data_IF_743442952413
#
_entry.id   IF_743442952413
#
_cell.length_a   1.000
_cell.length_b   1.000
_cell.length_c   1.000
_cell.angle_alpha   90.00
_cell.angle_beta   90.00
_cell.angle_gamma   90.00
#
_symmetry.space_group_name_H-M   'P 1'
#
loop_
_entity.id
_entity.type
_entity.pdbx_description
1 polymer ?
#
# COMPACT_ATOMS: atom_id res chain seq x y z
N UNK A 1 -3.21 -8.45 9.55
CA UNK A 1 -4.59 -9.25 8.68
C UNK A 1 -3.70 -9.48 7.36
N UNK A 2 -3.31 -10.46 7.08
CA UNK A 2 -2.94 -11.13 5.43
C UNK A 2 -4.56 -11.14 5.09
N UNK A 3 -4.60 -10.08 3.93
CA UNK A 3 -5.91 -10.39 3.32
C UNK A 3 -5.29 -11.52 2.64
N UNK A 4 -6.80 -12.32 2.54
CA UNK A 4 -6.67 -13.95 1.70
C UNK A 4 -7.79 -14.21 0.88
N UNK A 5 -7.76 -14.06 -0.10
CA UNK A 5 -8.62 -14.18 -1.32
C UNK A 5 -8.93 -15.71 -1.99
N UNK A 6 -9.24 -16.69 -0.74
CA UNK A 6 -9.32 -17.94 -1.85
C UNK A 6 -9.52 -18.53 -3.25
N UNK A 7 -10.87 -17.65 -3.12
CA UNK A 7 -11.79 -17.81 -4.33
C UNK A 7 -11.51 -17.18 -5.07
N UNK A 8 -11.13 -16.18 -5.47
CA UNK A 8 -10.60 -14.98 -6.35
C UNK A 8 -8.99 -15.75 -6.94
N UNK A 9 -7.96 -16.04 -6.16
CA UNK A 9 -7.08 -17.06 -6.20
C UNK A 9 -6.97 -18.83 -6.98
N UNK A 10 -8.11 -19.23 -6.80
CA UNK A 10 -9.23 -20.15 -7.59
C UNK A 10 -9.36 -20.17 -9.19
N UNK A 11 -9.93 -18.89 -9.33
CA UNK A 11 -10.50 -18.51 -10.47
C UNK A 11 -9.47 -18.08 -11.37
N UNK A 12 -8.11 -17.58 -10.56
CA UNK A 12 -7.39 -16.92 -11.47
C UNK A 12 -6.24 -18.14 -11.99
N UNK A 13 -6.24 -19.25 -10.98
CA UNK A 13 -5.43 -20.57 -11.30
C UNK A 13 -5.96 -21.14 -12.32
N UNK A 14 -7.34 -21.49 -12.01
CA UNK A 14 -7.41 -22.49 -13.54
C UNK A 14 -8.26 -21.72 -14.46
N UNK A 15 -8.20 -20.36 -15.23
CA UNK A 15 -7.41 -19.59 -16.16
C UNK A 15 -6.12 -19.53 -16.60
N UNK A 16 -5.06 -19.53 -15.62
CA UNK A 16 -4.04 -20.11 -16.04
C UNK A 16 -3.78 -21.41 -16.65
N UNK A 17 -4.36 -21.90 -15.96
CA UNK A 17 -4.19 -23.28 -16.49
C UNK A 17 -4.69 -24.06 -17.67
N UNK A 18 -6.20 -23.13 -18.06
CA UNK A 18 -6.48 -22.86 -19.40
C UNK A 18 -6.01 -21.98 -20.31
N UNK A 19 -5.24 -21.10 -20.41
CA UNK A 19 -4.16 -20.24 -21.26
C UNK A 19 -3.32 -21.11 -21.70
N UNK A 20 -2.15 -21.37 -20.82
CA UNK A 20 -1.14 -22.28 -20.55
C UNK A 20 -0.91 -23.26 -21.55
N UNK A 21 -0.76 -22.92 -23.21
CA UNK A 21 -0.80 -23.84 -24.14
C UNK A 21 0.69 -24.12 -24.45
N UNK A 22 1.80 -23.24 -23.71
CA UNK A 22 3.03 -23.36 -24.37
C UNK A 22 4.06 -24.54 -23.85
N UNK A 23 3.36 -25.46 -22.35
CA UNK A 23 4.02 -26.66 -22.07
C UNK A 23 3.48 -27.67 -23.56
N UNK A 24 2.38 -27.10 -23.74
CA UNK A 24 1.94 -28.38 -25.13
C UNK A 24 2.76 -28.22 -26.44
N UNK A 25 2.48 -27.26 -26.70
CA UNK A 25 3.19 -27.08 -28.38
C UNK A 25 4.88 -27.41 -27.78
N UNK A 26 5.88 -27.38 -26.74
CA UNK A 26 6.75 -27.85 -26.53
C UNK A 26 6.83 -29.00 -26.51
N UNK A 27 5.76 -29.71 -26.28
CA UNK A 27 5.77 -31.50 -26.11
C UNK A 27 5.45 -32.08 -27.58
N UNK A 28 4.73 -31.39 -28.42
CA UNK A 28 4.27 -31.41 -29.69
C UNK A 28 5.80 -31.35 -30.45
N UNK A 29 6.34 -30.14 -30.58
CA UNK A 29 7.65 -30.41 -31.14
C UNK A 29 8.74 -30.85 -30.49
N UNK A 30 8.73 -31.44 -29.60
CA UNK A 30 9.86 -32.72 -28.70
C UNK A 30 9.34 -34.07 -29.13
N UNK A 31 8.12 -34.19 -29.61
CA UNK A 31 7.01 -35.66 -30.47
C UNK A 31 7.63 -35.61 -32.01
N UNK A 32 8.08 -34.65 -32.59
CA UNK A 32 8.20 -34.35 -33.82
C UNK A 32 9.63 -34.58 -34.13
N UNK A 33 10.61 -33.90 -33.13
CA UNK A 33 11.78 -34.36 -33.30
C UNK A 33 12.32 -35.82 -32.90
N UNK A 34 11.63 -36.29 -31.81
CA UNK A 34 11.97 -37.55 -31.75
C UNK A 34 11.48 -38.52 -33.05
N UNK A 35 10.22 -37.99 -33.58
CA UNK A 35 9.47 -38.75 -35.08
C UNK A 35 10.80 -38.65 -35.90
N UNK A 36 11.32 -37.62 -36.78
CA UNK A 36 12.12 -37.33 -37.63
C UNK A 36 12.92 -37.91 -37.19
N UNK A 37 13.94 -38.06 -35.60
CA UNK A 37 15.29 -39.47 -35.44
C UNK A 37 14.83 -40.84 -35.52
N UNK A 38 13.82 -41.34 -35.30
CA UNK A 38 12.88 -42.41 -35.24
C UNK A 38 13.13 -42.91 -37.18
N UNK A 39 12.39 -41.74 -37.92
CA UNK A 39 12.39 -42.03 -39.20
C UNK A 39 13.90 -42.27 -40.00
N UNK A 40 14.81 -41.50 -39.54
CA UNK A 40 16.06 -41.32 -39.95
C UNK A 40 16.87 -42.96 -39.68
N UNK A 41 16.53 -43.54 -38.91
CA UNK A 41 17.17 -44.69 -37.87
C UNK A 41 16.35 -45.68 -38.89
N UNK A 42 15.16 -45.75 -38.93
CA UNK A 42 14.31 -46.50 -40.07
C UNK A 42 14.99 -47.02 -41.26
N UNK A 43 15.22 -45.65 -41.94
CA UNK A 43 15.69 -45.71 -43.39
C UNK A 43 17.34 -46.72 -42.95
N UNK A 44 17.92 -46.31 -42.04
CA UNK A 44 19.52 -47.08 -41.76
C UNK A 44 19.34 -48.47 -41.26
N UNK A 45 18.10 -48.83 -41.18
CA UNK A 45 17.80 -50.22 -40.36
C UNK A 45 18.39 -51.34 -41.20
N UNK A 46 19.32 -52.09 -40.99
CA UNK A 46 20.46 -53.09 -41.36
C UNK A 46 19.66 -54.89 -41.67
N UNK A 47 18.31 -54.58 -40.42
CA UNK A 47 17.93 -55.95 -40.15
C UNK A 47 16.13 -55.63 -39.60
N UNK A 48 16.10 -56.76 -40.02
CA UNK A 48 13.68 -57.08 -40.05
C UNK A 48 13.71 -56.26 -38.57
N UNK A 49 14.36 -57.47 -37.57
CA UNK A 49 14.04 -57.01 -36.32
C UNK A 49 13.80 -55.40 -36.00
N UNK A 50 15.02 -54.65 -35.96
CA UNK A 50 15.51 -53.35 -35.65
C UNK A 50 14.28 -52.56 -36.62
N UNK A 51 13.55 -52.90 -37.97
CA UNK A 51 12.86 -52.59 -38.30
C UNK A 51 11.38 -52.42 -37.74
N UNK A 52 11.00 -53.65 -37.58
CA UNK A 52 9.82 -53.71 -37.01
C UNK A 52 9.96 -52.84 -35.16
N UNK A 53 10.49 -52.96 -34.71
CA UNK A 53 10.94 -52.69 -33.50
C UNK A 53 10.83 -50.80 -33.53
N UNK A 54 11.56 -50.17 -34.48
CA UNK A 54 11.45 -48.58 -34.63
C UNK A 54 9.96 -47.98 -35.62
N UNK A 55 9.50 -49.19 -36.39
CA UNK A 55 8.22 -49.25 -36.79
C UNK A 55 7.25 -48.75 -35.87
N UNK A 56 7.13 -49.85 -34.41
CA UNK A 56 6.01 -49.69 -33.16
C UNK A 56 6.43 -48.74 -32.85
N UNK A 57 7.80 -48.10 -32.39
CA UNK A 57 8.02 -46.88 -31.90
C UNK A 57 7.77 -45.86 -32.63
N UNK A 58 7.75 -45.28 -33.67
CA UNK A 58 6.67 -44.65 -34.70
C UNK A 58 5.27 -44.74 -34.49
N UNK A 59 4.78 -45.73 -34.29
CA UNK A 59 3.24 -45.63 -34.46
C UNK A 59 3.02 -45.40 -32.78
N UNK A 60 4.19 -45.64 -31.75
CA UNK A 60 3.82 -44.99 -30.51
C UNK A 60 3.72 -43.62 -30.38
N UNK A 61 4.69 -43.05 -31.00
CA UNK A 61 4.91 -41.39 -31.23
C UNK A 61 3.41 -41.12 -32.21
N UNK A 62 3.73 -41.44 -32.83
CA UNK A 62 2.01 -41.11 -34.09
C UNK A 62 1.03 -41.18 -32.51
N UNK A 63 0.87 -42.05 -32.13
CA UNK A 63 -0.06 -41.88 -30.90
C UNK A 63 -0.37 -40.31 -29.80
N UNK A 64 1.03 -40.97 -29.52
CA UNK A 64 1.41 -39.48 -28.53
C UNK A 64 1.07 -38.31 -28.99
N UNK A 65 1.17 -37.48 -30.38
CA UNK A 65 1.36 -36.18 -31.15
C UNK A 65 -0.40 -36.64 -31.05
N UNK A 66 -1.29 -37.25 -31.54
CA UNK A 66 -2.58 -37.64 -32.35
C UNK A 66 -3.55 -36.78 -30.61
N UNK A 67 -2.62 -37.37 -29.60
CA UNK A 67 -3.56 -36.93 -28.62
C UNK A 67 -2.96 -35.74 -28.13
N UNK A 68 -1.79 -35.12 -28.18
CA UNK A 68 -1.31 -34.08 -28.12
C UNK A 68 -1.88 -33.18 -28.57
N UNK A 69 -2.09 -33.14 -30.23
CA UNK A 69 -2.89 -32.13 -30.72
C UNK A 69 -4.90 -31.68 -30.80
N UNK A 70 -5.16 -33.23 -29.87
CA UNK A 70 -6.34 -33.24 -29.69
C UNK A 70 -6.28 -31.94 -28.09
N UNK A 71 -5.39 -32.25 -27.12
CA UNK A 71 -5.40 -31.41 -26.40
C UNK A 71 -5.00 -29.95 -26.58
N UNK A 72 -4.38 -29.63 -27.55
CA UNK A 72 -3.84 -28.63 -28.15
C UNK A 72 -5.37 -27.45 -28.84
N UNK A 73 -6.31 -28.47 -29.18
CA UNK A 73 -7.59 -28.17 -29.98
C UNK A 73 -8.56 -28.06 -29.06
N UNK A 74 -8.69 -28.70 -27.76
CA UNK A 74 -9.55 -28.39 -27.00
C UNK A 74 -9.69 -27.09 -26.08
N UNK A 75 -7.85 -26.91 -25.84
CA UNK A 75 -7.36 -25.85 -24.75
C UNK A 75 -8.34 -24.55 -25.23
N UNK A 76 -8.74 -23.95 -26.37
CA UNK A 76 -9.40 -23.01 -26.56
C UNK A 76 -10.88 -23.03 -26.07
N UNK A 77 -11.62 -24.17 -26.44
CA UNK A 77 -12.53 -24.05 -26.04
C UNK A 77 -12.63 -24.25 -24.08
N UNK A 78 -11.85 -24.50 -23.61
CA UNK A 78 -11.98 -24.71 -22.03
C UNK A 78 -11.72 -23.59 -21.99
N UNK A 79 -10.68 -22.36 -22.39
CA UNK A 79 -10.33 -21.21 -22.25
C UNK A 79 -11.75 -20.47 -22.57
N UNK A 80 -12.69 -20.17 -23.30
CA UNK A 80 -13.63 -20.01 -24.11
C UNK A 80 -14.80 -20.47 -22.21
N UNK A 81 -14.79 -21.43 -21.90
CA UNK A 81 -15.23 -22.23 -20.83
C UNK A 81 -15.16 -21.65 -19.72
N UNK A 82 -13.82 -21.46 -19.03
CA UNK A 82 -13.77 -20.86 -17.76
C UNK A 82 -14.03 -19.23 -18.11
N UNK A 83 -13.34 -18.54 -18.99
CA UNK A 83 -13.41 -16.86 -19.54
C UNK A 83 -15.41 -16.62 -19.34
N UNK A 84 -16.30 -17.55 -19.29
CA UNK A 84 -17.40 -17.37 -20.02
C UNK A 84 -18.02 -17.84 -18.61
N UNK A 85 -17.61 -18.32 -17.74
CA UNK A 85 -18.39 -18.92 -16.59
C UNK A 85 -17.62 -18.71 -15.74
N UNK A 86 -16.34 -18.94 -15.15
CA UNK A 86 -15.46 -18.02 -14.01
C UNK A 86 -14.94 -16.71 -13.88
N UNK A 87 -14.22 -16.57 -14.83
CA UNK A 87 -14.05 -15.10 -14.76
C UNK A 87 -14.83 -14.44 -15.51
N UNK A 88 -15.82 -14.28 -15.38
CA UNK A 88 -17.10 -13.34 -15.45
C UNK A 88 -17.42 -12.85 -14.17
N UNK A 89 -17.52 -14.28 -12.69
CA UNK A 89 -18.24 -14.11 -11.38
C UNK A 89 -16.71 -13.46 -10.49
N UNK A 90 -15.72 -13.40 -10.77
CA UNK A 90 -14.69 -12.74 -10.48
C UNK A 90 -14.76 -11.66 -10.08
N UNK A 91 -15.23 -10.68 -10.46
CA UNK A 91 -15.65 -9.21 -9.47
C UNK A 91 -16.47 -9.18 -8.38
N UNK A 92 -17.92 -10.21 -8.72
CA UNK A 92 -18.85 -10.46 -7.51
C UNK A 92 -17.83 -10.86 -6.34
N UNK A 93 -17.04 -12.40 -6.78
CA UNK A 93 -16.23 -12.93 -6.06
C UNK A 93 -15.48 -12.20 -5.09
N UNK A 94 -14.66 -11.43 -6.04
CA UNK A 94 -13.64 -10.42 -4.95
C UNK A 94 -14.41 -9.06 -4.20
N UNK A 95 -15.79 -8.71 -4.90
CA UNK A 95 -16.35 -8.04 -4.35
C UNK A 95 -16.67 -8.76 -2.36
N UNK A 96 -17.26 -9.81 -2.86
CA UNK A 96 -17.91 -10.60 -1.56
C UNK A 96 -16.79 -11.16 -0.73
N UNK A 97 -15.60 -11.65 -0.91
CA UNK A 97 -14.38 -11.48 0.00
C UNK A 97 -14.00 -10.68 0.36
N UNK A 98 -13.49 -8.85 -0.11
CA UNK A 98 -13.13 -7.65 -0.10
C UNK A 98 -14.60 -7.38 1.39
N UNK A 99 -15.61 -7.31 0.60
CA UNK A 99 -16.47 -6.70 1.65
C UNK A 99 -16.38 -6.59 2.96
N UNK A 100 -16.01 -7.61 3.95
CA UNK A 100 -16.01 -7.77 5.28
C UNK A 100 -14.80 -6.81 5.93
N UNK A 101 -13.61 -7.04 4.63
CA UNK A 101 -12.33 -5.68 4.99
C UNK A 101 -12.86 -4.60 5.29
N UNK A 102 -13.65 -4.01 3.80
CA UNK A 102 -14.33 -2.96 3.48
C UNK A 102 -15.07 -2.54 4.74
N UNK A 103 -15.77 -3.36 5.44
CA UNK A 103 -16.83 -2.85 6.40
C UNK A 103 -16.31 -2.78 7.55
N UNK A 104 -14.90 -3.38 7.56
CA UNK A 104 -14.28 -3.51 9.21
C UNK A 104 -13.26 -2.00 8.94
N UNK A 105 -12.67 -1.59 7.86
CA UNK A 105 -12.12 -0.07 7.41
C UNK A 105 -13.14 0.98 7.88
N UNK A 106 -14.01 0.50 7.38
CA UNK A 106 -15.16 1.95 7.22
C UNK A 106 -15.57 1.82 9.44
N UNK A 107 -15.62 1.22 9.82
CA UNK A 107 -16.19 1.02 11.55
C UNK A 107 -14.54 1.53 11.62
N UNK A 108 -13.39 1.36 11.78
CA UNK A 108 -12.23 1.81 12.23
C UNK A 108 -12.24 3.34 11.89
N UNK A 109 -12.57 3.80 10.54
CA UNK A 109 -12.33 4.94 9.92
C UNK A 109 -13.86 6.14 11.31
N UNK A 110 -15.02 5.49 11.71
CA UNK A 110 -15.67 6.09 12.58
C UNK A 110 -15.38 6.23 13.72
N UNK A 111 -14.40 4.85 14.19
CA UNK A 111 -14.30 5.09 15.52
C UNK A 111 -12.82 5.93 15.43
N UNK A 112 -12.05 6.04 14.67
CA UNK A 112 -10.65 7.37 14.67
C UNK A 112 -11.32 8.29 14.41
N UNK A 113 -12.19 8.65 13.92
CA UNK A 113 -13.33 10.16 14.25
C UNK A 113 -13.22 10.56 15.16
N UNK A 114 -14.63 9.44 15.91
CA UNK A 114 -14.59 9.80 17.30
C UNK A 114 -13.50 10.24 18.28
N UNK A 115 -13.20 9.01 18.06
CA UNK A 115 -11.86 9.65 18.65
C UNK A 115 -11.53 10.96 19.03
N UNK A 116 -10.97 11.18 17.86
CA UNK A 116 -10.12 12.79 17.12
C UNK A 116 -11.11 13.77 17.53
N UNK A 117 -12.48 13.80 17.59
CA UNK A 117 -13.14 14.42 18.04
C UNK A 117 -13.08 14.88 19.46
N UNK A 118 -12.97 13.86 20.65
CA UNK A 118 -12.65 13.79 21.98
C UNK A 118 -11.36 14.20 21.79
N UNK A 119 -10.20 14.02 21.48
CA UNK A 119 -9.23 14.31 21.64
C UNK A 119 -8.77 15.95 21.53
N UNK A 120 -9.87 16.30 20.00
CA UNK A 120 -9.88 18.22 20.15
C UNK A 120 -10.50 18.72 21.44
N UNK A 121 -11.35 17.99 21.34
CA UNK A 121 -12.73 18.63 23.00
C UNK A 121 -11.38 18.64 24.40
N UNK A 122 -11.18 17.29 24.42
CA UNK A 122 -10.10 17.37 25.35
C UNK A 122 -8.68 18.49 25.58
N UNK A 123 -8.07 18.56 24.59
CA UNK A 123 -7.25 19.75 24.26
C UNK A 123 -7.80 20.95 24.13
N UNK A 124 -8.62 21.25 23.73
CA UNK A 124 -9.51 22.55 23.71
C UNK A 124 -9.03 23.80 25.04
N UNK A 125 -9.48 23.18 26.16
CA UNK A 125 -9.29 23.79 27.30
C UNK A 125 -7.29 24.52 27.35
N UNK A 126 -6.62 22.94 27.56
CA UNK A 126 -5.26 23.38 27.59
C UNK A 126 -5.02 24.59 26.50
N UNK A 127 -5.37 24.29 25.23
CA UNK A 127 -4.74 25.29 24.36
C UNK A 127 -5.35 26.97 24.97
N UNK A 128 -6.35 26.98 24.84
CA UNK A 128 -6.72 28.12 25.43
C UNK A 128 -6.63 28.63 26.45
N UNK A 129 -6.02 27.75 27.63
CA UNK A 129 -4.92 28.92 28.62
C UNK A 129 -3.49 28.93 28.57
N UNK A 130 -3.47 28.19 27.56
CA UNK A 130 -1.70 28.25 26.96
C UNK A 130 -1.67 29.33 25.63
N UNK A 131 -2.62 29.57 25.01
CA UNK A 131 -2.83 31.30 24.49
C UNK A 131 -3.54 32.36 25.38
N UNK A 132 -3.85 32.22 26.40
CA UNK A 132 -4.26 33.26 27.26
C UNK A 132 -2.97 33.39 28.40
N UNK A 133 -2.14 32.72 28.17
CA UNK A 133 -0.59 33.01 29.15
C UNK A 133 0.39 33.64 28.15
N UNK A 134 0.42 33.15 26.62
CA UNK A 134 0.89 33.57 25.88
C UNK A 134 0.94 35.22 25.40
N UNK A 135 -0.79 35.71 25.79
CA UNK A 135 -1.14 36.69 25.69
C UNK A 135 -0.91 37.71 26.68
N UNK A 136 -0.68 36.96 28.16
CA UNK A 136 -0.34 37.52 28.97
C UNK A 136 1.10 37.95 29.41
N UNK A 137 1.69 37.15 28.81
CA UNK A 137 3.40 37.17 28.10
C UNK A 137 3.52 38.19 27.24
N UNK A 138 3.26 38.06 26.09
CA UNK A 138 2.95 39.52 25.38
C UNK A 138 2.65 40.73 25.73
N UNK A 139 1.53 40.93 26.79
CA UNK A 139 1.61 42.29 27.70
C UNK A 139 2.10 42.79 28.52
N UNK A 140 3.78 41.65 29.20
CA UNK A 140 4.00 41.27 30.21
C UNK A 140 5.08 42.77 29.44
N UNK A 141 5.75 41.99 28.42
CA UNK A 141 6.78 42.18 27.47
C UNK A 141 6.77 43.76 27.16
N UNK A 142 5.34 43.77 26.23
CA UNK A 142 5.32 45.19 26.01
C UNK A 142 4.99 46.47 27.27
N UNK A 143 4.31 45.85 28.09
CA UNK A 143 4.87 46.75 29.52
C UNK A 143 6.14 46.76 30.14
N UNK A 144 6.95 45.84 30.18
CA UNK A 144 8.40 45.77 30.56
C UNK A 144 9.13 46.86 29.52
N UNK A 145 8.91 47.06 28.13
CA UNK A 145 9.67 47.43 27.14
C UNK A 145 9.18 48.78 27.76
N UNK A 146 8.00 49.56 27.46
CA UNK A 146 7.33 50.67 28.00
C UNK A 146 7.87 51.03 29.27
N UNK A 147 8.06 50.42 30.34
CA UNK A 147 8.94 51.14 31.31
C UNK A 147 10.63 50.89 31.10
N UNK A 148 11.07 50.41 30.72
CA UNK A 148 12.51 50.39 30.30
C UNK A 148 12.77 51.55 29.00
N UNK A 149 11.70 51.90 28.45
CA UNK A 149 11.95 53.15 27.31
C UNK A 149 11.68 54.36 28.35
N UNK A 150 10.87 54.20 28.95
CA UNK A 150 10.85 56.10 30.06
C UNK A 150 12.43 55.97 30.86
N UNK A 151 13.33 57.20 29.92
CA UNK A 151 14.43 57.60 30.41
C UNK A 151 14.25 58.15 31.75
N UNK A 152 12.79 58.73 32.16
CA UNK A 152 12.70 58.94 33.56
C UNK A 152 13.08 58.17 34.71
N UNK A 153 12.61 56.65 34.41
CA UNK A 153 12.63 56.05 35.49
C UNK A 153 14.15 55.27 35.89
N UNK A 154 15.38 55.67 35.15
CA UNK A 154 16.79 55.32 35.23
C UNK A 154 17.17 56.80 35.97
N UNK A 155 16.58 57.74 35.64
CA UNK A 155 16.86 58.96 35.96
C UNK A 155 16.78 59.07 38.18
N UNK A 156 15.19 58.36 38.11
CA UNK A 156 14.83 58.50 39.63
C UNK A 156 15.68 57.86 40.55
N UNK A 157 16.33 56.24 39.82
CA UNK A 157 16.77 55.24 40.07
C UNK A 157 18.23 55.95 40.73
N UNK A 158 18.77 56.49 40.13
CA UNK A 158 20.36 57.08 40.76
C UNK A 158 20.54 57.23 42.28
N UNK A 159 20.60 56.10 42.80
CA UNK A 159 21.30 55.82 44.47
C UNK A 159 22.54 56.00 43.77
N UNK A 160 23.15 56.59 44.72
CA UNK A 160 24.95 57.13 44.83
C UNK A 160 25.48 55.64 45.11
N UNK A 161 25.79 54.84 44.30
CA UNK A 161 26.31 53.68 44.58
C UNK A 161 27.25 53.19 43.46
N UNK A 162 28.92 53.07 43.68
CA UNK A 162 29.84 52.73 42.83
C UNK A 162 29.49 51.66 41.92
N UNK A 163 30.11 52.14 40.38
CA UNK A 163 29.72 50.71 39.12
C UNK A 163 30.57 50.00 39.49
N UNK A 164 29.79 48.86 40.01
CA UNK A 164 30.85 47.55 39.56
C UNK A 164 29.73 46.53 39.14
N UNK A 165 29.97 46.40 37.63
CA UNK A 165 29.93 45.14 36.93
C UNK A 165 28.11 44.63 37.29
N UNK A 166 26.98 45.35 36.91
CA UNK A 166 25.72 43.93 36.89
C UNK A 166 25.74 43.42 35.46
N UNK A 167 26.80 42.04 35.54
CA UNK A 167 26.30 41.49 34.07
C UNK A 167 25.58 41.06 34.35
N UNK A 168 23.99 41.66 33.20
CA UNK A 168 22.86 40.88 32.66
C UNK A 168 23.03 39.48 32.24
N UNK A 169 23.13 38.63 32.73
CA UNK A 169 22.94 37.11 32.21
C UNK A 169 22.08 36.66 31.65
N UNK A 170 21.27 37.33 31.00
CA UNK A 170 20.00 37.50 30.00
C UNK A 170 20.29 36.37 29.45
N UNK A 171 20.35 34.91 29.41
CA UNK A 171 19.83 34.07 29.19
C UNK A 171 18.78 33.34 29.62
N UNK A 172 17.13 33.36 28.98
CA UNK A 172 16.41 33.02 28.61
C UNK A 172 16.57 32.14 27.50
N UNK A 173 17.24 31.01 27.01
CA UNK A 173 17.04 30.28 25.81
C UNK A 173 15.85 30.40 25.32
N UNK A 174 15.70 31.10 23.86
CA UNK A 174 14.27 30.73 23.56
C UNK A 174 13.24 29.81 23.61
N UNK A 175 12.44 29.80 24.58
CA UNK A 175 11.08 28.95 24.48
C UNK A 175 10.61 29.34 22.90
N UNK A 176 10.52 28.41 21.94
CA UNK A 176 9.99 28.69 21.00
C UNK A 176 8.73 29.37 20.86
N UNK A 177 8.92 30.41 20.48
CA UNK A 177 7.40 31.42 20.47
C UNK A 177 5.95 30.57 19.43
N UNK A 178 6.19 29.48 18.96
CA UNK A 178 5.41 29.18 17.66
C UNK A 178 4.64 28.01 18.52
N UNK A 179 4.51 26.98 19.39
CA UNK A 179 3.96 25.65 19.64
C UNK A 179 2.59 26.10 19.95
N UNK A 180 2.22 27.04 20.86
CA UNK A 180 1.06 27.10 21.01
C UNK A 180 0.30 27.77 19.87
N UNK A 181 0.48 28.77 18.89
CA UNK A 181 -0.13 28.76 17.87
C UNK A 181 -0.07 27.32 16.63
N UNK A 182 0.92 26.90 16.62
CA UNK A 182 1.00 26.00 15.80
C UNK A 182 -0.03 24.80 15.93
N UNK A 183 -0.03 24.30 17.01
CA UNK A 183 -0.99 23.51 17.82
C UNK A 183 -2.55 24.03 17.69
N UNK A 184 -2.81 25.10 17.84
CA UNK A 184 -3.78 25.69 17.36
C UNK A 184 -3.92 25.69 15.46
N UNK A 185 -3.37 25.95 14.82
CA UNK A 185 -3.22 25.69 13.67
C UNK A 185 -3.79 24.39 13.19
N UNK A 186 -2.96 23.71 13.72
CA UNK A 186 -2.91 21.79 13.70
C UNK A 186 -4.75 21.73 14.07
N UNK A 187 -4.99 22.06 15.18
CA UNK A 187 -6.92 21.50 15.36
C UNK A 187 -7.26 22.42 14.60
N UNK A 188 -7.09 23.51 14.19
CA UNK A 188 -8.41 24.33 12.82
C UNK A 188 -8.31 23.70 11.76
N UNK A 189 -6.82 23.30 11.14
CA UNK A 189 -6.98 22.07 10.07
C UNK A 189 -7.94 20.71 10.45
N UNK A 190 -7.62 20.34 11.36
CA UNK A 190 -8.60 19.19 11.87
C UNK A 190 -9.72 19.56 12.04
N UNK A 191 -10.33 20.61 12.50
CA UNK A 191 -11.94 20.84 12.68
C UNK A 191 -12.54 20.80 11.23
N UNK A 192 -11.36 21.49 9.97
CA UNK A 192 -11.50 22.06 8.89
C UNK A 192 -11.77 20.73 7.72
N UNK A 193 -11.34 19.74 8.31
CA UNK A 193 -11.06 18.35 7.54
C UNK A 193 -12.11 17.35 8.39
N UNK A 194 -12.97 17.76 8.97
CA UNK A 194 -14.03 16.89 10.03
C UNK A 194 -15.19 17.76 9.04
N UNK A 195 -15.21 19.09 8.99
CA UNK A 195 -16.29 19.70 8.83
C UNK A 195 -16.39 19.48 7.07
N UNK A 196 -15.68 19.01 6.02
CA UNK A 196 -15.72 18.76 4.94
C UNK A 196 -16.32 17.60 4.33
N UNK A 197 -16.60 16.84 5.22
CA UNK A 197 -16.64 15.28 4.92
C UNK A 197 -18.35 14.73 5.39
N UNK A 198 -19.30 15.83 5.26
CA UNK A 198 -20.15 16.08 5.38
C UNK A 198 -21.22 15.79 3.82
#
# INVERSE_FOLDING_TARGET
MKLDLPRTREIWRKFQEATNTVNLHSKRQQIINQMVDVNTQLNLAKTMEEYDSLSEDMQALKRQLTEVDIQIRVKPVQERSVRNNELKQLPNVYNEEFQPYYDSYVKLDKQLKKQLEKFVEDTAPIINEMLAIENLESSFHSLKTNITDRDDFRSLLRLPINTTSFISTNHWEGIDYGMATGVARFIHRIKKFLGQVK
#
